data_IF_214346795150
#
_entry.id   IF_214346795150
#
_cell.length_a   1.000
_cell.length_b   1.000
_cell.length_c   1.000
_cell.angle_alpha   90.00
_cell.angle_beta   90.00
_cell.angle_gamma   90.00
#
_symmetry.space_group_name_H-M   'P 1'
#
loop_
_entity.id
_entity.type
_entity.pdbx_description
1 polymer ?
#
# COMPACT_ATOMS: atom_id res chain seq x y z
N UNK A 1 21.98 15.48 6.74
CA UNK A 1 19.79 15.60 6.64
C UNK A 1 19.46 14.51 7.84
N UNK A 2 18.87 15.08 8.53
CA UNK A 2 17.86 13.98 9.77
C UNK A 2 16.97 12.94 9.19
N UNK A 3 17.22 11.82 9.38
CA UNK A 3 16.25 10.60 9.21
C UNK A 3 15.11 11.30 8.89
N UNK A 4 14.35 11.90 9.83
CA UNK A 4 13.09 12.53 9.27
C UNK A 4 12.86 13.26 7.89
N UNK A 5 14.25 14.27 7.22
CA UNK A 5 14.08 15.02 6.31
C UNK A 5 14.23 14.03 4.89
N UNK A 6 15.10 12.94 5.23
CA UNK A 6 15.05 11.93 4.19
C UNK A 6 13.94 11.19 3.96
N UNK A 7 13.35 10.88 5.30
CA UNK A 7 11.97 10.25 4.51
C UNK A 7 10.63 11.11 4.12
N UNK A 8 10.78 12.79 4.77
CA UNK A 8 9.71 13.25 3.59
C UNK A 8 10.65 13.58 2.52
N UNK A 9 11.46 13.61 2.10
CA UNK A 9 11.78 13.48 0.46
C UNK A 9 11.55 11.91 -0.30
N UNK A 10 11.71 11.05 0.51
CA UNK A 10 11.37 9.30 0.03
C UNK A 10 9.86 9.44 0.18
N UNK A 11 8.90 10.16 1.02
CA UNK A 11 7.71 10.23 1.05
C UNK A 11 6.87 10.88 -0.02
N UNK A 12 7.78 12.41 -0.35
CA UNK A 12 7.50 13.17 -1.79
C UNK A 12 8.11 12.56 -3.24
N UNK A 13 8.46 11.66 -2.73
CA UNK A 13 9.19 11.31 -4.10
C UNK A 13 7.93 10.09 -4.60
N UNK A 14 7.50 9.02 -3.57
CA UNK A 14 6.57 7.97 -3.86
C UNK A 14 5.26 8.61 -4.05
N UNK A 15 4.62 9.73 -3.02
CA UNK A 15 3.71 10.41 -3.84
C UNK A 15 3.41 11.12 -4.90
N UNK A 16 4.54 11.54 -5.82
CA UNK A 16 4.49 11.91 -6.92
C UNK A 16 4.61 11.14 -8.14
N UNK A 17 5.53 10.37 -7.56
CA UNK A 17 5.16 8.62 -8.83
C UNK A 17 4.27 7.95 -8.93
N UNK A 18 2.88 7.99 -8.15
CA UNK A 18 1.82 7.28 -7.90
C UNK A 18 1.15 8.57 -8.63
N UNK A 19 1.19 9.56 -8.44
CA UNK A 19 0.33 10.37 -9.17
C UNK A 19 0.84 11.02 -10.37
N UNK A 20 2.11 10.23 -10.62
CA UNK A 20 1.62 10.38 -11.92
C UNK A 20 1.90 9.42 -13.11
N UNK A 21 1.53 8.40 -12.15
CA UNK A 21 0.76 7.02 -12.72
C UNK A 21 -0.38 7.04 -13.68
N UNK A 22 -1.17 8.19 -13.01
CA UNK A 22 -2.96 8.42 -12.84
C UNK A 22 -2.85 9.67 -14.09
N UNK A 23 -3.31 8.99 -15.01
CA UNK A 23 -3.77 10.02 -15.90
C UNK A 23 -5.19 10.85 -16.28
N UNK A 24 -5.06 10.96 -15.43
CA UNK A 24 -6.81 11.31 -15.29
C UNK A 24 -6.91 12.23 -13.72
N UNK A 25 -7.87 13.38 -13.77
CA UNK A 25 -8.09 13.90 -12.87
C UNK A 25 -8.49 12.98 -12.00
N UNK A 26 -7.85 13.19 -10.23
CA UNK A 26 -8.04 12.61 -9.31
C UNK A 26 -7.79 13.69 -7.87
N UNK A 27 -8.65 12.67 -6.91
CA UNK A 27 -9.07 13.84 -5.14
C UNK A 27 -8.13 13.14 -4.64
N UNK A 28 -8.42 11.64 -4.08
CA UNK A 28 -7.64 11.01 -3.27
C UNK A 28 -6.96 9.73 -3.48
N UNK A 29 -5.53 9.66 -2.83
CA UNK A 29 -4.89 8.37 -3.42
C UNK A 29 -4.80 7.44 -2.39
N UNK A 30 -5.35 6.41 -2.08
CA UNK A 30 -5.05 5.13 -1.25
C UNK A 30 -3.84 4.40 -1.56
N UNK A 31 -2.97 4.02 -0.84
CA UNK A 31 -1.83 2.96 -1.37
C UNK A 31 -1.42 2.28 -0.24
N UNK A 32 -0.98 0.75 -0.55
CA UNK A 32 -0.46 -0.08 0.84
C UNK A 32 0.77 -0.93 0.25
N UNK A 33 1.56 -0.74 0.53
CA UNK A 33 3.05 -1.59 0.41
C UNK A 33 3.22 -2.87 1.35
N UNK A 34 2.94 -4.02 1.02
CA UNK A 34 3.12 -5.29 1.40
C UNK A 34 5.11 -5.35 0.57
N UNK A 35 6.18 -5.31 1.71
CA UNK A 35 7.46 -5.46 1.35
C UNK A 35 8.51 -6.42 2.39
N UNK A 36 8.83 -7.27 1.85
CA UNK A 36 10.07 -7.98 2.32
C UNK A 36 11.29 -8.07 2.03
N UNK A 37 12.63 -9.13 2.50
CA UNK A 37 13.43 -9.47 1.87
C UNK A 37 13.54 -10.76 0.59
N UNK A 38 12.36 -11.20 0.69
CA UNK A 38 12.14 -11.91 -0.40
C UNK A 38 11.21 -11.47 -2.08
N UNK A 39 10.09 -10.26 -1.71
CA UNK A 39 9.15 -9.67 -2.38
C UNK A 39 8.42 -8.64 -2.02
N UNK A 40 7.59 -8.42 -2.44
CA UNK A 40 6.60 -7.68 -1.85
C UNK A 40 5.73 -6.89 -3.40
N UNK A 41 5.02 -6.34 -3.11
CA UNK A 41 3.77 -6.19 -3.67
C UNK A 41 3.59 -4.36 -3.14
N UNK A 42 2.85 -3.69 -4.56
CA UNK A 42 2.07 -2.48 -3.79
C UNK A 42 0.97 -2.43 -4.24
N UNK A 43 -0.41 -1.67 -3.63
CA UNK A 43 -1.34 -1.81 -4.28
C UNK A 43 -2.11 -0.18 -4.00
N UNK A 44 -2.70 0.52 -5.18
CA UNK A 44 -3.74 1.67 -5.08
C UNK A 44 -4.83 1.52 -5.62
N UNK A 45 -5.68 2.65 -4.41
CA UNK A 45 -6.82 2.92 -5.40
C UNK A 45 -6.94 4.50 -5.24
N UNK A 46 -7.58 4.77 -6.25
CA UNK A 46 -7.72 5.99 -6.48
C UNK A 46 -9.28 6.38 -6.37
N UNK A 47 -9.75 8.03 -6.63
CA UNK A 47 -10.84 8.36 -6.61
C UNK A 47 -11.30 9.58 -7.59
N UNK A 48 -12.01 10.04 -8.24
CA UNK A 48 -11.97 11.17 -8.90
C UNK A 48 -12.86 11.93 -8.94
N UNK A 49 -12.66 13.23 -8.95
CA UNK A 49 -13.43 14.28 -8.07
C UNK A 49 -14.79 13.97 -8.58
N UNK A 50 -15.04 14.69 -7.42
CA UNK A 50 -17.00 14.63 -6.87
C UNK A 50 -17.43 12.87 -6.70
N UNK A 51 -16.60 12.17 -6.79
CA UNK A 51 -16.94 10.60 -6.49
C UNK A 51 -16.46 9.94 -5.45
N UNK A 52 -17.04 9.24 -4.77
CA UNK A 52 -15.78 8.43 -3.78
C UNK A 52 -15.95 7.12 -4.10
N UNK A 53 -15.82 6.85 -5.24
CA UNK A 53 -15.89 5.45 -5.87
C UNK A 53 -14.08 5.30 -6.03
N UNK A 54 -13.78 3.92 -5.41
CA UNK A 54 -12.14 3.67 -5.70
C UNK A 54 -12.02 2.73 -6.92
N UNK A 55 -11.35 3.50 -7.83
CA UNK A 55 -10.52 3.04 -9.36
C UNK A 55 -9.41 2.45 -8.64
N UNK A 56 -9.08 1.11 -8.98
CA UNK A 56 -8.38 0.27 -8.92
C UNK A 56 -7.20 0.66 -9.90
N UNK A 57 -5.80 0.15 -9.74
CA UNK A 57 -4.65 0.80 -10.50
C UNK A 57 -4.88 -0.36 -11.54
N UNK A 58 -4.55 -1.52 -11.50
CA UNK A 58 -4.21 -2.33 -12.47
C UNK A 58 -5.37 -2.50 -14.31
N UNK A 59 -6.61 -1.28 -13.81
CA UNK A 59 -7.41 -1.17 -14.88
C UNK A 59 -6.83 0.42 -15.17
N UNK A 60 -5.92 1.20 -14.97
CA UNK A 60 -5.53 2.15 -15.79
C UNK A 60 -4.98 2.09 -17.07
N UNK A 61 -4.27 1.01 -17.71
CA UNK A 61 -3.91 0.46 -18.47
C UNK A 61 -4.87 0.27 -19.58
N UNK A 62 -6.31 -0.60 -19.66
CA UNK A 62 -7.38 -0.91 -19.89
C UNK A 62 -8.06 0.32 -19.96
N UNK A 63 -8.77 1.37 -19.14
CA UNK A 63 -9.32 2.37 -18.98
C UNK A 63 -8.94 3.35 -20.02
N UNK A 64 -7.50 3.86 -19.85
CA UNK A 64 -7.13 5.03 -20.35
C UNK A 64 -6.18 4.89 -21.28
N UNK A 65 -6.23 3.58 -21.96
CA UNK A 65 -5.43 2.99 -23.10
C UNK A 65 -4.05 3.63 -22.58
N UNK A 66 -3.61 3.37 -21.78
CA UNK A 66 -1.76 3.11 -21.36
C UNK A 66 -1.48 1.42 -21.91
N UNK A 67 -0.20 2.01 -21.93
CA UNK A 67 0.65 0.80 -22.21
C UNK A 67 0.65 0.16 -21.43
N UNK A 68 0.32 -1.11 -21.04
CA UNK A 68 0.54 -2.64 -20.07
C UNK A 68 1.93 -2.55 -19.67
N UNK A 69 2.95 -2.44 -20.84
CA UNK A 69 4.20 -2.62 -20.67
C UNK A 69 4.89 -1.66 -20.00
N UNK A 70 4.27 -0.43 -20.31
CA UNK A 70 5.06 1.36 -20.13
C UNK A 70 4.44 0.90 -18.33
N UNK A 71 3.27 1.22 -17.63
CA UNK A 71 2.28 0.59 -16.91
C UNK A 71 3.16 0.07 -15.96
N UNK A 72 3.76 -1.29 -16.45
CA UNK A 72 4.71 -2.38 -15.98
C UNK A 72 5.86 -2.21 -15.24
N UNK A 73 6.57 -0.87 -16.29
CA UNK A 73 7.70 -0.37 -15.87
C UNK A 73 7.69 0.76 -14.64
N UNK A 74 6.41 1.37 -14.77
CA UNK A 74 6.26 2.38 -13.80
C UNK A 74 5.76 1.60 -12.06
N UNK A 75 5.19 1.20 -12.61
CA UNK A 75 4.84 0.20 -11.30
C UNK A 75 6.10 -0.59 -10.50
N UNK A 76 7.50 -1.41 -11.41
CA UNK A 76 8.42 -1.95 -10.78
C UNK A 76 9.27 -0.69 -10.09
N UNK A 77 8.73 0.75 -10.74
CA UNK A 77 10.12 1.91 -10.11
C UNK A 77 9.13 2.27 -9.00
N UNK A 78 7.67 2.09 -8.34
CA UNK A 78 7.13 2.45 -7.59
C UNK A 78 7.50 1.49 -6.57
N UNK A 79 7.63 0.25 -6.57
CA UNK A 79 8.22 -0.83 -5.78
C UNK A 79 9.39 -0.61 -5.02
N UNK A 80 9.80 -0.56 -6.17
CA UNK A 80 11.68 -0.14 -5.82
C UNK A 80 11.80 0.95 -4.90
N UNK A 81 10.86 1.58 -5.06
CA UNK A 81 10.87 3.50 -4.23
C UNK A 81 10.14 2.61 -2.81
N UNK A 82 9.29 1.93 -2.61
CA UNK A 82 8.83 1.45 -1.19
C UNK A 82 10.28 0.48 -0.23
N UNK A 83 10.64 0.18 -1.80
CA UNK A 83 11.81 -1.12 -0.51
C UNK A 83 13.07 -0.03 -0.75
N UNK A 84 13.63 0.77 -1.35
CA UNK A 84 14.38 1.66 -0.72
C UNK A 84 13.58 2.44 0.29
N UNK A 85 12.70 2.93 0.76
CA UNK A 85 12.08 3.11 1.75
C UNK A 85 12.11 2.29 2.50
N UNK A 86 11.68 0.66 2.68
CA UNK A 86 11.98 0.02 3.95
C UNK A 86 13.49 -0.43 4.09
N UNK A 87 14.58 -0.05 3.66
CA UNK A 87 16.06 0.09 3.63
C UNK A 87 16.30 0.56 4.49
N UNK A 88 16.00 2.44 4.30
CA UNK A 88 16.13 3.15 5.32
C UNK A 88 15.80 3.10 6.38
N UNK A 89 14.87 2.18 6.98
CA UNK A 89 14.96 1.88 8.29
C UNK A 89 15.93 1.15 8.76
N UNK A 90 16.29 0.22 8.15
CA UNK A 90 17.26 -0.73 8.39
C UNK A 90 18.82 0.28 8.77
N UNK A 91 19.05 1.02 7.48
CA UNK A 91 20.21 1.90 7.37
C UNK A 91 20.14 2.56 8.66
N UNK A 92 19.38 2.58 9.55
CA UNK A 92 19.25 3.74 10.61
C UNK A 92 19.08 2.74 11.85
N UNK A 93 19.12 1.17 11.68
CA UNK A 93 18.92 -0.09 12.90
C UNK A 93 18.38 0.27 13.60
N UNK A 94 17.03 0.74 12.69
CA UNK A 94 14.81 0.88 12.42
C UNK A 94 14.65 -0.63 12.39
N UNK A 95 13.55 -1.53 13.12
CA UNK A 95 12.86 -2.52 12.73
C UNK A 95 12.24 -2.36 11.31
N UNK A 96 12.48 -2.87 10.27
CA UNK A 96 12.08 -2.52 8.76
C UNK A 96 10.16 -3.00 8.76
N UNK A 97 9.70 -2.02 8.48
CA UNK A 97 8.00 -2.73 8.56
C UNK A 97 7.67 -3.60 7.63
N UNK A 98 6.38 -4.41 7.73
CA UNK A 98 5.84 -5.01 7.09
C UNK A 98 5.00 -4.42 5.79
N UNK A 99 4.18 -3.73 6.69
CA UNK A 99 2.99 -3.01 5.55
C UNK A 99 3.63 -1.12 5.53
N UNK A 100 3.35 -0.52 4.79
CA UNK A 100 3.45 1.10 4.94
C UNK A 100 2.17 1.23 3.95
N UNK A 101 1.43 2.79 4.57
CA UNK A 101 0.76 2.76 4.09
C UNK A 101 0.43 4.40 3.78
N UNK A 102 -0.16 4.81 2.32
CA UNK A 102 0.22 5.79 2.02
C UNK A 102 -1.12 6.80 1.66
N UNK A 103 -1.86 7.29 2.61
CA UNK A 103 -2.98 8.58 1.81
C UNK A 103 -2.53 10.01 1.42
N UNK A 104 -3.09 10.07 0.20
CA UNK A 104 -2.74 11.52 0.48
C UNK A 104 -3.80 12.01 -0.99
N UNK A 105 -4.31 13.17 -0.18
CA UNK A 105 -5.27 14.30 -1.85
C UNK A 105 -4.33 15.17 -2.64
N UNK A 106 -5.15 15.44 -3.42
CA UNK A 106 -4.46 16.57 -4.97
C UNK A 106 -3.72 17.51 -4.11
N UNK A 107 -4.59 18.17 -2.97
CA UNK A 107 -3.76 19.13 -2.21
C UNK A 107 -2.61 18.87 -1.19
N UNK A 108 -2.05 18.18 -1.30
CA UNK A 108 -0.83 17.67 -1.04
C UNK A 108 -0.93 17.11 0.89
N UNK A 109 -2.05 16.88 0.86
CA UNK A 109 -2.30 16.46 2.41
C UNK A 109 -1.84 15.12 2.32
N UNK A 110 -0.58 14.59 2.65
CA UNK A 110 0.30 13.08 2.87
C UNK A 110 0.23 12.78 4.01
N UNK A 111 -0.58 11.43 4.57
CA UNK A 111 -0.37 10.84 5.61
C UNK A 111 0.19 9.58 5.52
N UNK A 112 1.22 9.10 6.31
CA UNK A 112 2.19 7.99 6.02
C UNK A 112 2.25 7.17 7.38
N UNK A 113 1.64 5.82 7.17
CA UNK A 113 1.73 4.70 8.61
C UNK A 113 2.57 3.16 8.41
N UNK A 114 3.00 2.90 9.10
CA UNK A 114 3.64 1.81 9.11
C UNK A 114 3.14 0.84 10.12
N UNK A 115 3.24 -0.80 9.68
CA UNK A 115 3.09 -1.52 10.72
C UNK A 115 3.62 -2.62 10.60
N UNK A 116 3.79 -3.93 11.16
CA UNK A 116 4.57 -4.70 11.67
C UNK A 116 4.07 -5.91 11.87
N UNK A 117 2.89 -6.50 11.26
CA UNK A 117 2.14 -7.59 11.12
C UNK A 117 2.78 -8.87 10.67
N UNK A 118 3.41 -9.68 11.43
CA UNK A 118 3.77 -11.05 10.92
C UNK A 118 3.15 -11.83 9.54
N UNK A 119 2.84 -11.40 8.51
CA UNK A 119 2.50 -11.91 7.42
C UNK A 119 3.08 -13.14 6.76
N UNK A 120 4.66 -13.52 7.69
CA UNK A 120 4.90 -14.70 7.29
C UNK A 120 4.63 -15.85 7.57
N UNK A 121 4.12 -15.17 8.89
CA UNK A 121 3.42 -16.28 9.80
C UNK A 121 2.04 -16.60 9.84
N UNK A 122 1.39 -15.61 9.44
CA UNK A 122 0.18 -15.76 8.58
C UNK A 122 0.03 -16.30 7.56
N UNK A 123 1.02 -16.66 6.25
CA UNK A 123 1.24 -17.45 5.14
C UNK A 123 0.14 -17.25 4.02
N UNK A 124 -0.86 -15.58 4.26
CA UNK A 124 -1.32 -15.24 3.53
C UNK A 124 -1.02 -14.56 2.36
N UNK A 125 -1.02 -15.22 0.85
CA UNK A 125 -0.80 -14.28 -0.02
C UNK A 125 -1.27 -13.14 -0.37
N UNK A 126 -0.78 -12.46 -1.71
CA UNK A 126 -1.55 -11.46 -1.89
C UNK A 126 -3.21 -10.93 -2.17
N UNK A 127 -3.76 -11.81 -2.27
CA UNK A 127 -5.13 -11.54 -2.17
C UNK A 127 -5.62 -11.54 -1.13
N UNK A 128 -5.16 -12.50 0.12
CA UNK A 128 -5.55 -11.98 1.12
C UNK A 128 -5.68 -11.08 2.12
N UNK A 129 -4.29 -10.47 1.92
CA UNK A 129 -3.47 -9.34 2.37
C UNK A 129 -4.66 -8.09 1.98
N UNK A 130 -4.60 -8.17 0.36
CA UNK A 130 -5.54 -7.03 -0.38
C UNK A 130 -6.82 -6.92 0.41
N UNK A 131 -7.53 -8.38 0.40
CA UNK A 131 -9.03 -8.12 0.99
C UNK A 131 -9.29 -8.12 2.47
N UNK A 132 -7.89 -8.08 3.41
CA UNK A 132 -8.22 -7.91 4.56
C UNK A 132 -7.70 -6.13 4.54
N UNK A 133 -6.90 -5.40 3.63
CA UNK A 133 -6.62 -4.10 3.65
C UNK A 133 -7.98 -3.37 3.30
N UNK A 134 -8.78 -3.96 2.26
CA UNK A 134 -9.58 -3.49 1.51
C UNK A 134 -10.80 -3.44 2.79
N UNK A 135 -11.40 -4.38 3.46
CA UNK A 135 -11.88 -4.62 4.86
C UNK A 135 -11.47 -3.27 5.85
N UNK A 136 -10.22 -3.33 6.09
CA UNK A 136 -9.86 -2.29 7.25
C UNK A 136 -10.48 -0.77 6.87
N UNK A 137 -9.19 -0.53 5.98
CA UNK A 137 -9.75 0.27 5.20
C UNK A 137 -11.46 1.00 4.63
N UNK A 138 -11.64 0.24 4.25
CA UNK A 138 -13.10 0.84 3.72
C UNK A 138 -14.10 0.19 3.89
N UNK A 139 -14.30 -0.74 4.84
CA UNK A 139 -15.10 -1.69 5.41
C UNK A 139 -15.72 -2.65 3.87
N UNK A 140 -15.03 -3.02 3.28
CA UNK A 140 -15.45 -3.52 1.96
C UNK A 140 -14.75 -5.38 1.96
N UNK A 141 -15.85 -6.00 2.43
CA UNK A 141 -15.71 -7.74 2.66
C UNK A 141 -15.86 -8.26 1.09
N UNK A 142 -14.65 -9.39 1.16
CA UNK A 142 -14.88 -9.97 0.03
C UNK A 142 -16.00 -10.56 -0.69
N UNK A 143 -16.52 -11.38 -2.12
CA UNK A 143 -17.84 -12.02 -2.15
C UNK A 143 -17.59 -13.41 -1.72
N UNK A 144 -16.63 -14.13 -1.93
CA UNK A 144 -16.05 -15.08 -1.18
C UNK A 144 -16.24 -15.56 0.55
N UNK A 145 -17.06 -16.58 0.87
CA UNK A 145 -17.01 -16.99 2.05
C UNK A 145 -16.13 -17.27 2.78
N UNK A 146 -15.24 -18.20 1.82
CA UNK A 146 -13.46 -18.65 2.55
C UNK A 146 -12.37 -17.33 2.65
N UNK A 147 -12.74 -16.52 1.40
CA UNK A 147 -12.12 -14.83 1.72
C UNK A 147 -12.28 -14.36 2.77
N UNK A 148 -14.02 -14.21 3.05
CA UNK A 148 -14.25 -13.27 4.22
C UNK A 148 -13.48 -13.97 5.94
N UNK A 149 -13.73 -15.48 6.24
CA UNK A 149 -12.75 -16.11 6.88
C UNK A 149 -11.38 -16.06 6.82
N UNK A 150 -11.13 -15.76 6.01
CA UNK A 150 -9.37 -15.11 5.71
C UNK A 150 -8.75 -14.45 6.71
N UNK A 151 -9.65 -12.81 6.22
CA UNK A 151 -9.87 -11.92 6.94
C UNK A 151 -10.69 -11.66 7.99
N UNK A 152 -11.06 -12.76 8.80
CA UNK A 152 -11.37 -12.66 10.65
C UNK A 152 -10.32 -13.67 11.19
N UNK A 153 -9.38 -14.33 10.05
CA UNK A 153 -8.46 -15.29 10.99
C UNK A 153 -7.17 -14.10 11.05
N UNK A 154 -6.70 -13.01 9.99
CA UNK A 154 -5.83 -12.25 10.12
C UNK A 154 -6.00 -10.90 11.17
N UNK A 155 -7.70 -10.66 11.74
CA UNK A 155 -7.95 -9.55 12.54
C UNK A 155 -7.82 -10.51 13.76
N UNK A 156 -7.93 -12.21 13.85
CA UNK A 156 -7.78 -12.56 15.21
C UNK A 156 -6.27 -12.33 15.67
N UNK A 157 -5.28 -12.67 14.42
CA UNK A 157 -4.00 -12.80 14.55
C UNK A 157 -3.49 -11.35 14.94
N UNK A 158 -4.13 -10.45 14.29
CA UNK A 158 -3.33 -9.21 15.17
C UNK A 158 -3.63 -8.49 16.32
N UNK A 159 -4.84 -9.24 16.63
CA UNK A 159 -5.57 -8.84 18.32
C UNK A 159 -4.23 -9.77 19.09
N UNK A 160 -3.71 -11.07 18.97
CA UNK A 160 -3.38 -11.78 19.39
C UNK A 160 -1.86 -11.63 19.82
N UNK A 161 -1.07 -11.13 18.72
CA UNK A 161 -0.23 -10.53 18.37
C UNK A 161 0.29 -9.22 19.71
N UNK A 162 -0.85 -8.05 19.09
CA UNK A 162 -0.87 -6.75 19.97
C UNK A 162 -1.16 -7.16 21.60
N UNK A 163 -1.72 -8.44 21.91
CA UNK A 163 -2.08 -8.82 23.41
C UNK A 163 -0.61 -9.55 24.09
N UNK A 164 0.48 -10.48 22.55
CA UNK A 164 1.52 -10.14 23.35
C UNK A 164 2.58 -9.72 23.51
N UNK A 165 2.75 -8.43 22.62
CA UNK A 165 3.64 -7.44 22.82
C UNK A 165 3.53 -6.44 24.00
N UNK A 166 2.61 -6.43 24.69
CA UNK A 166 1.72 -5.66 26.14
C UNK A 166 2.82 -6.20 27.30
#
# INVERSE_FOLDING_TARGET
MTFEEKLSQMYNEIANKISSMIPVEWEKVYTIAYVDDQGGEVVFNYTKPGSEDLNYYTYIPREYNVSEKVFYDLWTDLYRLFKKLRNAFKEEDLEPWTSCEFDFTREGNLKVSFDYIDWIKLGFGPSGKENYYMYKKFGVLPEMEYEMEEVKEIEQYIKEQDEAEL
#
